data_IF_388464078285
#
_entry.id   IF_388464078285
#
_cell.length_a   1.000
_cell.length_b   1.000
_cell.length_c   1.000
_cell.angle_alpha   90.00
_cell.angle_beta   90.00
_cell.angle_gamma   90.00
#
_symmetry.space_group_name_H-M   'P 1'
#
loop_
_entity.id
_entity.type
_entity.pdbx_description
1 polymer ?
#
# COMPACT_ATOMS: atom_id res chain seq x y z
N UNK A 1 30.85 -24.62 -74.82
CA UNK A 1 30.06 -24.96 -73.82
C UNK A 1 30.03 -26.27 -73.43
N UNK A 2 30.95 -27.36 -72.24
CA UNK A 2 30.88 -28.56 -72.18
C UNK A 2 29.18 -28.84 -71.65
N UNK A 3 28.85 -29.38 -72.71
CA UNK A 3 27.29 -29.93 -72.42
C UNK A 3 27.06 -31.17 -71.49
N UNK A 4 26.81 -31.14 -69.81
CA UNK A 4 27.30 -31.87 -69.02
C UNK A 4 25.67 -32.48 -69.04
N UNK A 5 25.39 -33.42 -69.63
CA UNK A 5 24.40 -34.15 -69.28
C UNK A 5 23.21 -34.69 -68.49
N UNK A 6 24.25 -35.03 -66.89
CA UNK A 6 23.40 -34.90 -66.10
C UNK A 6 23.25 -33.93 -64.77
N UNK A 7 24.25 -32.99 -64.88
CA UNK A 7 23.55 -31.81 -63.90
C UNK A 7 23.32 -30.75 -65.00
N UNK A 8 21.92 -29.90 -64.51
CA UNK A 8 21.72 -28.81 -65.46
C UNK A 8 21.53 -27.68 -63.98
N UNK A 9 23.29 -26.94 -63.99
CA UNK A 9 23.56 -25.77 -62.86
C UNK A 9 22.63 -24.40 -63.08
N UNK A 10 21.67 -24.33 -64.19
CA UNK A 10 20.64 -23.16 -64.02
C UNK A 10 19.64 -23.63 -63.63
N UNK A 11 19.29 -25.12 -63.54
CA UNK A 11 17.80 -25.44 -63.09
C UNK A 11 17.83 -25.94 -61.36
N UNK A 12 19.02 -26.01 -60.99
CA UNK A 12 19.88 -26.15 -59.85
C UNK A 12 19.74 -24.77 -58.75
N UNK A 13 20.17 -24.00 -59.46
CA UNK A 13 19.93 -22.15 -59.02
C UNK A 13 18.81 -21.75 -59.00
N UNK A 14 18.18 -22.33 -60.21
CA UNK A 14 16.94 -21.92 -60.04
C UNK A 14 16.21 -22.02 -58.87
N UNK A 15 15.72 -23.80 -58.65
CA UNK A 15 15.63 -24.11 -57.56
C UNK A 15 15.85 -23.97 -56.54
N UNK A 16 17.35 -23.76 -56.39
CA UNK A 16 18.11 -22.66 -54.88
C UNK A 16 16.96 -21.45 -54.75
N UNK A 17 17.03 -20.78 -55.54
CA UNK A 17 16.46 -19.37 -55.53
C UNK A 17 14.97 -19.37 -54.93
N UNK A 18 13.68 -20.46 -55.85
CA UNK A 18 12.74 -20.58 -55.68
C UNK A 18 12.42 -20.94 -53.82
N UNK A 19 13.64 -21.84 -53.44
CA UNK A 19 13.49 -22.52 -52.24
C UNK A 19 13.71 -21.35 -51.30
N UNK A 20 14.84 -20.38 -51.66
CA UNK A 20 15.27 -19.21 -50.75
C UNK A 20 13.59 -18.17 -51.01
N UNK A 21 13.23 -18.02 -51.93
CA UNK A 21 11.84 -16.91 -52.16
C UNK A 21 10.42 -17.51 -51.54
N UNK A 22 10.37 -18.87 -51.27
CA UNK A 22 9.78 -19.56 -50.33
C UNK A 22 9.70 -19.15 -48.92
N UNK A 23 11.34 -19.44 -48.48
CA UNK A 23 11.27 -19.47 -47.00
C UNK A 23 11.35 -17.31 -46.52
N UNK A 24 11.61 -16.74 -47.59
CA UNK A 24 11.48 -15.62 -47.01
C UNK A 24 10.00 -15.13 -47.03
N UNK A 25 8.92 -15.80 -47.74
CA UNK A 25 7.70 -15.32 -48.35
C UNK A 25 7.07 -16.09 -47.12
N UNK A 26 7.32 -17.21 -46.63
CA UNK A 26 6.74 -17.56 -45.80
C UNK A 26 7.05 -17.13 -43.72
N UNK A 27 8.59 -16.32 -43.73
CA UNK A 27 8.51 -15.61 -42.50
C UNK A 27 8.05 -14.18 -42.89
N UNK A 28 7.76 -13.56 -43.69
CA UNK A 28 7.38 -12.70 -44.00
C UNK A 28 5.52 -12.67 -44.14
N UNK A 29 5.01 -13.69 -44.18
CA UNK A 29 3.46 -13.74 -43.43
C UNK A 29 3.61 -14.41 -42.09
N UNK A 30 4.15 -15.20 -41.63
CA UNK A 30 4.54 -15.11 -39.98
C UNK A 30 4.79 -13.84 -39.72
N UNK A 31 5.20 -12.79 -40.05
CA UNK A 31 5.37 -11.70 -39.23
C UNK A 31 4.58 -10.74 -39.24
N UNK A 32 3.72 -10.77 -40.82
CA UNK A 32 2.15 -9.55 -41.31
C UNK A 32 1.08 -10.45 -40.35
N UNK A 33 0.88 -11.49 -40.16
CA UNK A 33 0.10 -12.54 -39.30
C UNK A 33 0.19 -11.84 -37.98
N UNK A 34 1.25 -12.17 -37.35
CA UNK A 34 1.53 -12.08 -36.11
C UNK A 34 1.56 -10.74 -35.47
N UNK A 35 1.55 -9.69 -36.19
CA UNK A 35 2.20 -7.93 -36.06
C UNK A 35 3.36 -7.81 -35.64
N UNK A 36 4.20 -8.93 -35.38
CA UNK A 36 5.30 -9.08 -34.53
C UNK A 36 6.88 -9.65 -35.61
N UNK A 37 7.69 -8.21 -35.33
CA UNK A 37 8.97 -8.51 -36.33
C UNK A 37 10.07 -9.76 -36.14
N UNK A 38 9.43 -9.71 -34.29
CA UNK A 38 10.30 -11.17 -33.79
C UNK A 38 9.30 -12.23 -33.02
N UNK A 39 9.16 -12.94 -33.97
CA UNK A 39 7.85 -13.91 -33.50
C UNK A 39 8.47 -15.38 -32.50
N UNK A 40 10.33 -15.63 -32.70
CA UNK A 40 10.77 -16.47 -31.99
C UNK A 40 11.97 -16.38 -31.28
N UNK A 41 12.70 -16.99 -30.75
CA UNK A 41 13.83 -16.91 -30.53
C UNK A 41 14.93 -17.52 -31.69
N UNK A 42 14.06 -18.20 -32.88
CA UNK A 42 15.26 -18.40 -34.14
C UNK A 42 15.12 -17.07 -34.87
N UNK A 43 14.42 -16.04 -34.67
CA UNK A 43 14.46 -15.06 -35.41
C UNK A 43 15.10 -13.96 -35.43
N UNK A 44 15.68 -13.64 -33.61
CA UNK A 44 16.36 -12.96 -33.16
C UNK A 44 16.44 -12.94 -31.38
N UNK A 45 17.46 -14.23 -31.02
CA UNK A 45 17.37 -14.80 -29.70
C UNK A 45 18.07 -13.31 -28.61
N UNK A 46 19.12 -12.42 -28.77
CA UNK A 46 19.19 -11.16 -28.12
C UNK A 46 17.96 -10.58 -27.83
N UNK A 47 17.00 -9.87 -29.06
CA UNK A 47 15.90 -9.24 -29.17
C UNK A 47 14.95 -10.11 -28.55
N UNK A 48 14.59 -11.34 -28.56
CA UNK A 48 13.38 -12.00 -27.98
C UNK A 48 14.06 -11.80 -26.44
N UNK A 49 14.77 -12.03 -25.91
CA UNK A 49 15.52 -11.75 -24.38
C UNK A 49 15.40 -10.66 -24.15
N UNK A 50 15.15 -9.38 -24.65
CA UNK A 50 15.77 -8.19 -24.17
C UNK A 50 13.77 -7.87 -23.98
N UNK A 51 12.98 -8.31 -25.46
CA UNK A 51 11.79 -7.52 -25.37
C UNK A 51 10.95 -8.46 -24.18
N UNK A 52 11.03 -10.06 -23.47
CA UNK A 52 10.74 -10.29 -22.66
C UNK A 52 11.64 -9.77 -21.17
N UNK A 53 12.68 -9.19 -21.01
CA UNK A 53 12.75 -8.51 -19.42
C UNK A 53 11.94 -6.62 -19.50
N UNK A 54 11.59 -6.30 -20.73
CA UNK A 54 10.89 -5.27 -20.86
C UNK A 54 9.29 -5.46 -20.67
N UNK A 55 8.63 -6.56 -21.30
CA UNK A 55 7.63 -6.94 -21.17
C UNK A 55 7.25 -7.49 -19.42
N UNK A 56 8.27 -8.03 -18.90
CA UNK A 56 8.73 -8.53 -17.41
C UNK A 56 8.39 -7.38 -16.57
N UNK A 57 9.37 -6.30 -16.85
CA UNK A 57 9.27 -4.77 -16.45
C UNK A 57 8.41 -4.29 -16.21
N UNK A 58 7.36 -3.95 -17.47
CA UNK A 58 6.02 -3.22 -16.85
C UNK A 58 5.20 -3.70 -16.76
N UNK A 59 5.18 -5.20 -17.09
CA UNK A 59 3.89 -5.80 -16.00
C UNK A 59 4.40 -5.62 -14.23
N UNK A 60 5.46 -5.85 -14.43
CA UNK A 60 6.04 -5.02 -12.90
C UNK A 60 5.60 -4.17 -12.30
N UNK A 61 6.30 -2.88 -12.49
CA UNK A 61 5.87 -1.90 -13.29
C UNK A 61 4.43 -1.10 -12.72
N UNK A 62 3.49 -2.14 -13.62
CA UNK A 62 1.77 -1.95 -13.39
C UNK A 62 1.62 -2.17 -12.24
N UNK A 63 1.94 -3.98 -11.82
CA UNK A 63 1.22 -4.30 -10.90
C UNK A 63 2.20 -3.47 -9.39
N UNK A 64 3.30 -2.68 -9.40
CA UNK A 64 3.62 -2.04 -8.54
C UNK A 64 2.44 -0.66 -8.05
N UNK A 65 2.36 -0.39 -9.48
CA UNK A 65 1.82 1.30 -9.48
C UNK A 65 0.17 0.86 -9.04
N UNK A 66 -0.42 -0.27 -8.91
CA UNK A 66 -1.74 -0.95 -8.38
C UNK A 66 -1.23 -1.05 -6.79
N UNK A 67 -0.12 -1.77 -6.91
CA UNK A 67 0.24 -1.28 -4.98
C UNK A 67 0.50 -0.26 -4.02
N UNK A 68 1.61 0.24 -5.48
CA UNK A 68 1.33 2.51 -4.23
C UNK A 68 -0.35 2.75 -4.22
N UNK A 69 -1.32 2.70 -5.02
CA UNK A 69 -2.77 3.47 -4.99
C UNK A 69 -3.31 2.66 -4.24
N UNK A 70 -2.97 1.42 -3.93
CA UNK A 70 -3.80 0.57 -2.53
C UNK A 70 -3.02 1.10 -1.26
N UNK A 71 -1.66 1.42 -1.40
CA UNK A 71 -1.09 1.68 -0.23
C UNK A 71 -1.35 2.94 0.29
N UNK A 72 -1.82 4.16 -0.98
CA UNK A 72 -2.34 5.98 -0.33
C UNK A 72 -3.31 5.47 0.37
N UNK A 73 -4.63 4.76 -0.23
CA UNK A 73 -6.11 4.52 0.34
C UNK A 73 -5.54 3.81 1.60
N UNK A 74 -4.60 3.11 2.29
CA UNK A 74 -4.53 2.87 3.58
C UNK A 74 -4.33 3.67 4.10
N UNK A 75 -3.46 4.58 3.79
CA UNK A 75 -2.91 5.92 4.16
C UNK A 75 -3.55 6.72 4.57
N UNK A 76 -4.59 7.15 3.41
CA UNK A 76 -6.39 7.87 3.96
C UNK A 76 -6.70 7.33 4.74
N UNK A 77 -7.35 5.82 4.93
CA UNK A 77 -8.04 5.52 5.92
C UNK A 77 -7.88 5.89 7.08
N UNK A 78 -6.01 5.62 7.19
CA UNK A 78 -5.49 5.71 8.53
C UNK A 78 -5.70 7.25 8.92
N UNK A 79 -5.49 7.84 8.04
CA UNK A 79 -5.20 9.72 8.20
C UNK A 79 -7.00 10.04 8.81
N UNK A 80 -7.62 9.68 8.27
CA UNK A 80 -9.33 9.94 8.57
C UNK A 80 -9.44 9.11 9.92
N UNK A 81 -9.16 7.76 10.19
CA UNK A 81 -9.40 7.64 11.75
C UNK A 81 -8.50 8.83 12.36
N UNK A 82 -7.23 8.53 12.64
CA UNK A 82 -6.43 9.47 13.21
C UNK A 82 -6.96 10.93 13.37
N UNK A 83 -7.17 11.30 12.45
CA UNK A 83 -8.00 12.71 12.32
C UNK A 83 -9.35 12.75 13.23
N UNK A 84 -9.97 11.68 13.30
CA UNK A 84 -11.00 11.48 14.15
C UNK A 84 -11.18 11.01 15.91
N UNK A 85 -9.88 10.45 15.91
CA UNK A 85 -8.70 10.99 17.23
C UNK A 85 -8.65 11.67 17.68
N UNK A 86 -8.14 12.65 16.66
CA UNK A 86 -7.86 13.78 17.60
C UNK A 86 -8.43 14.84 17.56
N UNK A 87 -10.23 14.76 16.86
CA UNK A 87 -11.49 15.18 17.49
C UNK A 87 -11.69 15.06 18.94
N UNK A 88 -11.68 13.61 19.15
CA UNK A 88 -12.06 13.07 20.27
C UNK A 88 -11.27 13.77 21.34
N UNK A 89 -10.09 13.79 21.13
CA UNK A 89 -8.77 14.16 21.70
C UNK A 89 -8.81 15.73 22.13
N UNK A 90 -9.24 16.49 21.63
CA UNK A 90 -9.57 18.04 21.08
C UNK A 90 -10.58 17.92 22.59
N UNK A 91 -12.03 16.96 22.61
CA UNK A 91 -13.04 17.22 23.20
C UNK A 91 -12.69 17.10 24.84
N UNK A 92 -12.27 16.04 24.80
CA UNK A 92 -11.77 15.63 26.41
C UNK A 92 -10.52 16.72 26.94
N UNK A 93 -9.35 17.48 25.95
CA UNK A 93 -8.85 18.53 26.43
C UNK A 93 -9.65 19.55 26.52
N UNK A 94 -10.64 19.64 26.22
CA UNK A 94 -11.58 20.96 26.35
C UNK A 94 -12.59 20.52 27.92
N UNK A 95 -12.86 19.34 28.33
CA UNK A 95 -13.59 19.16 29.33
C UNK A 95 -12.92 19.35 30.52
N UNK A 96 -11.06 18.57 30.25
CA UNK A 96 -10.50 18.40 31.37
C UNK A 96 -10.11 19.75 32.03
N UNK A 97 -9.53 21.39 30.95
CA UNK A 97 -9.39 22.54 30.83
C UNK A 97 -10.74 23.38 31.78
N UNK A 98 -12.04 22.64 31.38
CA UNK A 98 -13.48 23.36 31.81
C UNK A 98 -13.21 22.78 32.97
N UNK A 99 -12.97 20.97 33.39
CA UNK A 99 -13.15 20.94 35.07
C UNK A 99 -12.39 20.79 35.99
N UNK A 100 -10.98 21.61 35.26
CA UNK A 100 -9.78 22.11 35.97
C UNK A 100 -10.46 23.94 36.46
N UNK A 101 -11.51 24.13 36.46
CA UNK A 101 -12.45 25.44 37.37
C UNK A 101 -12.71 24.88 38.41
N UNK A 102 -12.56 25.55 39.37
CA UNK A 102 -12.76 25.42 40.72
C UNK A 102 -14.56 25.61 41.10
N UNK A 103 -15.21 26.30 40.38
CA UNK A 103 -16.44 26.46 40.22
C UNK A 103 -17.79 25.26 39.96
N UNK A 104 -17.34 24.28 39.78
CA UNK A 104 -18.57 23.42 39.20
C UNK A 104 -18.56 22.54 40.48
N UNK A 105 -20.01 21.90 40.75
CA UNK A 105 -20.65 21.16 41.24
C UNK A 105 -19.82 19.90 41.30
N UNK A 106 -19.67 18.38 42.53
CA UNK A 106 -19.43 17.27 42.00
C UNK A 106 -20.15 16.63 40.88
N UNK A 107 -21.58 16.90 40.85
CA UNK A 107 -22.08 16.09 40.37
C UNK A 107 -22.39 16.59 38.27
N UNK A 108 -21.60 17.95 38.38
CA UNK A 108 -21.57 18.31 36.94
C UNK A 108 -19.92 17.94 36.77
N UNK A 109 -18.87 17.79 37.72
CA UNK A 109 -17.63 17.16 37.16
C UNK A 109 -17.77 15.82 37.24
N UNK A 110 -19.04 14.77 37.53
CA UNK A 110 -19.30 13.48 37.27
C UNK A 110 -19.82 13.66 35.78
N UNK A 111 -20.51 14.34 35.81
CA UNK A 111 -21.10 14.41 34.15
C UNK A 111 -20.29 14.84 33.06
N UNK A 112 -18.83 15.55 33.32
CA UNK A 112 -17.84 15.51 32.17
C UNK A 112 -16.97 14.48 32.60
N UNK A 113 -17.01 13.90 33.68
CA UNK A 113 -16.21 12.55 33.47
C UNK A 113 -17.14 11.31 32.71
N UNK A 114 -18.09 11.56 32.47
CA UNK A 114 -18.79 10.77 31.66
C UNK A 114 -18.42 10.93 30.69
N UNK A 115 -18.56 11.68 29.75
CA UNK A 115 -18.68 12.31 29.01
C UNK A 115 -16.76 12.26 28.20
N UNK A 116 -16.03 12.16 29.06
CA UNK A 116 -14.48 11.87 28.67
C UNK A 116 -14.51 10.33 28.61
N UNK A 117 -15.15 9.65 29.30
CA UNK A 117 -14.98 8.02 29.63
C UNK A 117 -15.56 7.66 27.98
N UNK A 118 -16.84 8.20 27.69
CA UNK A 118 -17.50 7.85 26.56
C UNK A 118 -16.51 8.02 25.60
N UNK A 119 -15.82 9.44 25.51
CA UNK A 119 -14.71 9.84 24.06
C UNK A 119 -13.88 9.17 24.46
N UNK A 120 -12.96 8.03 25.48
CA UNK A 120 -11.76 7.24 25.31
C UNK A 120 -12.36 6.25 24.66
N UNK A 121 -13.41 5.73 25.36
CA UNK A 121 -14.20 4.39 24.69
C UNK A 121 -14.06 4.14 22.99
N UNK A 122 -14.83 5.40 22.52
CA UNK A 122 -14.78 6.12 21.15
C UNK A 122 -13.35 6.08 20.62
N UNK A 123 -12.33 6.27 20.95
CA UNK A 123 -10.89 6.58 20.75
C UNK A 123 -10.62 4.75 20.66
N UNK A 124 -10.99 3.62 21.64
CA UNK A 124 -10.45 2.38 21.67
C UNK A 124 -11.21 1.62 20.51
N UNK A 125 -12.49 2.23 20.24
CA UNK A 125 -13.28 1.60 19.21
C UNK A 125 -12.68 1.74 17.70
N UNK A 126 -12.49 3.45 17.48
CA UNK A 126 -11.90 3.63 16.82
C UNK A 126 -10.66 2.84 16.11
N UNK A 127 -9.85 2.66 17.12
CA UNK A 127 -8.30 2.00 16.83
C UNK A 127 -8.52 0.62 16.74
N UNK A 128 -9.75 -0.30 17.46
CA UNK A 128 -9.88 -1.45 17.30
C UNK A 128 -10.60 -1.71 16.21
N UNK A 129 -11.07 -0.91 15.46
CA UNK A 129 -12.21 -1.26 14.63
C UNK A 129 -11.68 -0.83 13.15
N UNK A 130 -10.96 0.20 12.86
CA UNK A 130 -10.37 0.87 11.64
C UNK A 130 -9.64 -0.47 11.47
N UNK A 131 -10.17 -0.70 10.00
CA UNK A 131 -8.94 -1.82 9.04
C UNK A 131 -9.18 -1.67 7.72
N UNK A 132 -7.91 -1.96 7.09
CA UNK A 132 -8.28 -1.90 5.65
C UNK A 132 -8.13 -3.50 4.92
N UNK A 133 -8.85 -4.03 4.00
CA UNK A 133 -8.60 -4.52 3.74
C UNK A 133 -8.33 -6.07 4.63
N UNK A 134 -8.65 -6.09 5.72
CA UNK A 134 -8.41 -7.28 6.99
C UNK A 134 -7.31 -6.75 7.80
N UNK A 135 -6.28 -6.02 7.46
CA UNK A 135 -5.22 -4.88 8.25
C UNK A 135 -5.58 -4.21 8.96
N UNK A 136 -5.44 -4.33 10.42
CA UNK A 136 -5.38 -3.82 11.29
C UNK A 136 -4.38 -2.22 11.20
N UNK A 137 -4.53 -1.34 11.41
CA UNK A 137 -3.82 -0.25 11.16
C UNK A 137 -3.55 0.46 12.51
N UNK A 138 -4.51 0.46 13.30
CA UNK A 138 -4.39 1.34 14.32
C UNK A 138 -4.08 0.81 15.94
N UNK A 139 -4.38 -0.74 15.85
CA UNK A 139 -4.43 -1.29 17.02
C UNK A 139 -3.75 -2.08 17.07
N UNK A 140 -3.32 -2.23 18.62
CA UNK A 140 -1.78 -3.39 19.19
C UNK A 140 -1.30 -4.46 18.32
N UNK A 141 -2.35 -4.51 17.33
CA UNK A 141 -1.89 -5.92 16.01
C UNK A 141 -1.61 -5.71 14.71
N UNK A 142 -0.87 -3.71 14.94
CA UNK A 142 -0.80 -2.92 13.77
C UNK A 142 0.79 -3.47 12.99
N UNK A 143 1.35 -4.15 12.43
CA UNK A 143 2.19 -4.27 12.00
C UNK A 143 2.82 -3.36 10.56
N UNK A 144 4.37 -2.98 10.65
CA UNK A 144 4.51 -2.27 9.70
C UNK A 144 4.40 -2.72 8.39
N UNK A 145 3.75 -2.21 6.94
CA UNK A 145 3.56 -2.85 5.81
C UNK A 145 4.43 -2.46 5.21
N UNK A 146 4.68 -3.32 4.46
CA UNK A 146 5.65 -3.06 3.32
C UNK A 146 5.05 -3.52 2.09
N UNK A 147 5.22 -2.93 1.13
CA UNK A 147 4.55 -2.39 0.09
C UNK A 147 5.62 -2.43 -1.44
N UNK A 148 5.15 -3.38 -2.34
CA UNK A 148 6.56 -3.56 -3.51
C UNK A 148 5.83 -2.54 -4.21
N UNK A 149 6.89 -1.53 -4.55
CA UNK A 149 6.53 -0.40 -5.61
C UNK A 149 7.30 0.13 -7.05
N UNK A 150 8.11 -1.24 -6.97
CA UNK A 150 8.83 -1.28 -7.82
C UNK A 150 9.23 -2.90 -8.32
N UNK A 151 9.71 -2.65 -9.72
CA UNK A 151 9.75 -4.14 -10.49
C UNK A 151 10.97 -4.97 -9.90
N UNK A 152 11.83 -4.64 -9.23
CA UNK A 152 12.82 -5.17 -8.79
C UNK A 152 12.80 -5.37 -7.28
N UNK A 153 13.41 -6.46 -6.71
CA UNK A 153 13.72 -6.70 -5.39
C UNK A 153 14.25 -5.46 -4.73
N UNK A 154 13.81 -5.16 -3.91
CA UNK A 154 14.28 -4.64 -2.38
C UNK A 154 13.35 -2.62 -2.81
N UNK A 155 12.75 -2.56 -3.65
CA UNK A 155 12.15 -1.72 -4.30
C UNK A 155 10.81 -1.39 -3.39
N UNK A 156 10.85 -1.01 -1.92
CA UNK A 156 9.88 -0.77 -1.26
C UNK A 156 9.52 -0.19 -0.51
N UNK A 157 8.42 0.26 -0.02
CA UNK A 157 7.85 1.24 0.77
C UNK A 157 7.62 0.79 2.29
N UNK A 158 7.97 0.61 3.26
CA UNK A 158 7.43 0.70 4.56
C UNK A 158 6.11 1.84 5.02
N UNK A 159 5.28 1.67 5.21
CA UNK A 159 4.46 2.14 6.00
C UNK A 159 4.27 1.53 7.77
N UNK A 160 5.33 2.63 8.60
CA UNK A 160 5.15 1.94 9.96
C UNK A 160 3.61 2.48 10.69
N UNK A 161 2.90 1.38 10.77
CA UNK A 161 1.73 1.72 11.69
C UNK A 161 2.21 1.29 13.05
N UNK A 162 1.31 2.25 13.81
CA UNK A 162 1.23 2.33 15.26
C UNK A 162 0.54 2.09 16.37
N UNK A 163 0.12 1.52 17.23
CA UNK A 163 -1.30 1.32 17.89
C UNK A 163 -1.51 2.79 18.59
N UNK A 164 -2.39 3.50 18.60
CA UNK A 164 -3.13 4.47 18.67
C UNK A 164 -4.35 4.16 19.76
N UNK A 165 -4.08 3.52 21.22
CA UNK A 165 -5.28 3.30 21.86
C UNK A 165 -5.20 4.04 23.57
N UNK A 166 -6.13 4.25 23.98
CA UNK A 166 -6.66 5.22 25.10
C UNK A 166 -4.58 4.55 26.36
N UNK A 167 -4.43 3.58 26.33
CA UNK A 167 -3.57 3.08 27.05
C UNK A 167 -1.71 3.61 26.40
N UNK A 168 -1.56 3.60 24.89
CA UNK A 168 -0.41 4.09 24.65
C UNK A 168 -0.66 5.46 24.51
N UNK A 169 -1.71 6.21 24.86
CA UNK A 169 -1.99 7.86 24.98
C UNK A 169 -1.71 7.87 26.57
N UNK A 170 -1.60 7.16 26.92
CA UNK A 170 -1.24 7.18 28.75
C UNK A 170 -2.27 8.08 29.26
N UNK A 171 -3.68 7.65 28.71
CA UNK A 171 -4.90 8.26 29.42
C UNK A 171 -5.54 6.87 29.82
N UNK A 172 -4.99 5.98 30.21
CA UNK A 172 -5.10 4.55 31.15
C UNK A 172 -5.80 5.12 32.45
N UNK A 173 -7.31 5.38 32.71
CA UNK A 173 -7.72 6.04 34.22
C UNK A 173 -8.15 7.52 34.28
N UNK A 174 -8.00 7.86 33.30
CA UNK A 174 -8.14 9.53 33.54
C UNK A 174 -9.29 10.02 34.11
N UNK A 175 -9.02 11.02 34.89
CA UNK A 175 -10.01 11.42 35.93
C UNK A 175 -10.14 13.07 36.28
N UNK A 176 -11.18 13.44 36.39
CA UNK A 176 -11.26 14.85 36.27
C UNK A 176 -12.26 15.11 37.51
N UNK A 177 -13.13 14.16 38.12
CA UNK A 177 -13.78 14.47 39.54
C UNK A 177 -13.31 14.10 40.42
N UNK A 178 -11.70 13.26 40.68
CA UNK A 178 -11.29 12.86 41.85
C UNK A 178 -12.32 11.95 42.53
N UNK A 179 -12.95 11.12 42.01
CA UNK A 179 -13.80 10.07 42.67
C UNK A 179 -13.37 8.79 41.81
N UNK A 180 -12.24 8.24 41.64
CA UNK A 180 -11.95 6.71 41.36
C UNK A 180 -10.88 6.11 40.83
N UNK A 181 -10.49 5.23 41.53
CA UNK A 181 -9.63 4.18 41.23
C UNK A 181 -8.23 4.10 41.49
N UNK A 182 -8.01 3.54 42.53
CA UNK A 182 -6.44 3.19 43.22
C UNK A 182 -5.09 4.09 42.47
N UNK A 183 -5.18 4.79 41.35
CA UNK A 183 -4.19 5.63 41.46
C UNK A 183 -4.42 6.51 41.08
N UNK A 184 -5.11 7.27 42.44
CA UNK A 184 -5.35 9.15 42.36
C UNK A 184 -4.28 10.16 42.14
N UNK A 185 -4.79 10.18 40.33
CA UNK A 185 -3.56 11.16 39.90
C UNK A 185 -4.68 12.32 39.07
N UNK A 186 -4.99 13.45 39.84
CA UNK A 186 -5.91 14.41 39.15
C UNK A 186 -4.93 14.86 37.68
N UNK A 187 -5.32 14.43 36.74
CA UNK A 187 -5.05 14.63 35.54
C UNK A 187 -4.88 16.10 35.03
N UNK A 188 -3.80 16.40 34.62
CA UNK A 188 -3.30 17.95 34.64
C UNK A 188 -3.47 18.38 32.74
N UNK A 189 -3.30 19.54 32.99
CA UNK A 189 -3.08 19.70 31.39
C UNK A 189 -2.12 18.84 30.44
N UNK A 190 -0.96 19.48 31.73
CA UNK A 190 0.07 18.73 30.97
C UNK A 190 0.29 17.17 30.89
N UNK A 191 -0.80 16.50 31.45
CA UNK A 191 -0.89 14.63 30.82
C UNK A 191 -1.02 14.80 29.41
N UNK A 192 -1.64 15.63 29.12
CA UNK A 192 -2.18 15.94 27.86
C UNK A 192 -1.61 16.09 26.81
N UNK A 193 -0.74 17.03 27.10
CA UNK A 193 0.38 17.66 26.36
C UNK A 193 1.90 16.46 26.02
N UNK A 194 1.46 15.63 26.95
CA UNK A 194 3.10 14.92 26.67
C UNK A 194 2.26 13.28 25.93
N UNK A 195 1.16 13.41 25.73
CA UNK A 195 0.51 12.69 24.72
C UNK A 195 0.32 12.85 23.43
N UNK A 196 0.62 14.31 22.88
CA UNK A 196 0.39 14.87 21.48
C UNK A 196 1.72 15.04 21.10
#
# INVERSE_FOLDING_TARGET
MAAVINTNYLSLVAQNNLNKSQSALGTAIERLSSGLRINSAKDDAAGMAIANRFTANVKGLTQAARNANDGISLAQTTEGAASEINTHLQRVRELTVQAGNGNYSQEQLNSMQDEIKQRLDDINRISEQTDFNGVKVLSGNAKPLTLQVGANDGETITLNLSEISVKTLGLDGFNVNGTGVTNNRTATVSDLQAAG
#
